data_IF_540995440871
#
_entry.id   IF_540995440871
#
_cell.length_a   1.000
_cell.length_b   1.000
_cell.length_c   1.000
_cell.angle_alpha   90.00
_cell.angle_beta   90.00
_cell.angle_gamma   90.00
#
_symmetry.space_group_name_H-M   'P 1'
#
loop_
_entity.id
_entity.type
_entity.pdbx_description
1 polymer ?
#
# COMPACT_ATOMS: atom_id res chain seq x y z
N UNK A 1 -16.15 -1.73 -6.03
CA UNK A 1 -15.27 -1.20 -5.13
C UNK A 1 -15.46 -2.08 -3.73
N UNK A 2 -13.81 -2.25 -2.71
CA UNK A 2 -13.70 -3.28 -1.84
C UNK A 2 -14.73 -3.42 -0.96
N UNK A 3 -14.72 -2.07 -0.36
CA UNK A 3 -15.46 -1.75 1.26
C UNK A 3 -16.56 -2.26 0.21
N UNK A 4 -17.56 -1.79 -0.27
CA UNK A 4 -18.79 -2.04 -0.24
C UNK A 4 -19.14 -3.28 -0.63
N UNK A 5 -18.29 -3.94 -1.34
CA UNK A 5 -18.81 -5.80 -1.39
C UNK A 5 -18.69 -6.46 0.01
N UNK A 6 -17.65 -5.88 0.70
CA UNK A 6 -17.39 -6.87 1.45
C UNK A 6 -18.08 -5.93 3.16
N UNK A 7 -18.73 -4.95 3.67
CA UNK A 7 -19.96 -4.22 3.96
C UNK A 7 -20.90 -4.90 3.82
N UNK A 8 -21.37 -5.47 2.42
CA UNK A 8 -22.27 -6.14 2.08
C UNK A 8 -22.54 -7.61 2.42
N UNK A 9 -21.28 -8.45 2.38
CA UNK A 9 -21.15 -9.91 2.95
C UNK A 9 -21.31 -9.54 4.06
N UNK A 10 -20.89 -9.08 5.05
CA UNK A 10 -20.82 -8.34 6.61
C UNK A 10 -22.19 -8.80 6.59
N UNK A 11 -22.80 -7.93 6.27
CA UNK A 11 -24.19 -7.41 6.60
C UNK A 11 -25.29 -8.73 6.16
N UNK A 12 -24.72 -9.39 5.08
CA UNK A 12 -25.29 -10.98 5.21
C UNK A 12 -25.14 -12.07 5.93
N UNK A 13 -24.15 -11.75 6.24
CA UNK A 13 -23.53 -12.93 7.60
C UNK A 13 -24.13 -12.63 8.84
N UNK A 14 -24.01 -10.89 9.33
CA UNK A 14 -24.39 -10.73 10.44
C UNK A 14 -25.39 -9.48 10.43
N UNK A 15 -26.79 -9.73 10.29
CA UNK A 15 -28.16 -9.12 10.29
C UNK A 15 -28.31 -8.15 11.10
N UNK A 16 -27.74 -7.99 12.08
CA UNK A 16 -27.46 -7.25 13.40
C UNK A 16 -26.84 -5.88 12.80
N UNK A 17 -25.92 -6.15 12.48
CA UNK A 17 -24.79 -5.03 11.64
C UNK A 17 -25.52 -4.16 10.53
N UNK A 18 -26.39 -4.93 10.28
CA UNK A 18 -27.09 -4.16 8.84
C UNK A 18 -28.41 -2.83 9.52
N UNK A 19 -28.67 -3.52 10.41
CA UNK A 19 -29.96 -2.54 11.47
C UNK A 19 -28.88 -1.70 12.07
N UNK A 20 -27.85 -1.54 12.14
CA UNK A 20 -26.49 -0.27 13.10
C UNK A 20 -26.12 0.65 11.55
N UNK A 21 -26.55 0.38 10.64
CA UNK A 21 -26.17 0.92 9.83
C UNK A 21 -27.43 2.38 9.30
N UNK A 22 -27.09 3.43 9.24
CA UNK A 22 -28.28 4.58 8.68
C UNK A 22 -28.08 4.43 7.13
N UNK A 23 -29.06 3.55 6.81
CA UNK A 23 -29.18 3.12 5.11
C UNK A 23 -30.10 4.88 5.28
N UNK A 24 -29.69 5.50 3.49
CA UNK A 24 -30.82 6.25 3.16
C UNK A 24 -31.74 6.07 2.53
N UNK A 25 -32.98 6.22 3.75
CA UNK A 25 -34.39 6.16 3.42
C UNK A 25 -35.06 7.76 3.15
N UNK A 26 -34.90 7.88 2.07
CA UNK A 26 -35.88 8.70 1.60
C UNK A 26 -35.76 10.42 1.85
N UNK A 27 -34.55 10.68 1.22
CA UNK A 27 -34.46 12.03 1.02
C UNK A 27 -34.26 13.17 1.62
N UNK A 28 -33.65 12.45 3.07
CA UNK A 28 -33.25 13.79 4.00
C UNK A 28 -31.87 13.30 5.04
N UNK A 29 -30.97 13.32 4.32
CA UNK A 29 -29.39 13.67 4.14
C UNK A 29 -28.92 11.60 4.45
N UNK A 30 -28.29 12.00 3.01
CA UNK A 30 -27.39 10.58 2.48
C UNK A 30 -26.30 10.45 3.22
N UNK A 31 -26.79 9.57 4.55
CA UNK A 31 -25.22 9.59 5.04
C UNK A 31 -24.80 8.27 4.90
N UNK A 32 -25.09 7.49 4.30
CA UNK A 32 -24.40 6.27 3.76
C UNK A 32 -24.51 6.64 2.41
N UNK A 33 -23.16 6.92 1.55
CA UNK A 33 -22.80 6.65 0.11
C UNK A 33 -22.38 6.04 -0.26
N UNK A 34 -22.78 5.53 -1.44
CA UNK A 34 -21.79 4.32 -2.34
C UNK A 34 -22.40 4.86 -3.41
N UNK A 35 -20.68 5.62 -3.96
CA UNK A 35 -20.97 5.95 -5.43
C UNK A 35 -19.74 4.94 -6.07
N UNK A 36 -19.73 5.53 -7.29
CA UNK A 36 -18.24 4.94 -8.26
C UNK A 36 -16.53 4.85 -6.77
N UNK A 37 -16.84 6.38 -7.22
CA UNK A 37 -15.15 6.64 -6.39
C UNK A 37 -15.49 6.92 -4.69
N UNK A 38 -16.70 6.96 -4.17
CA UNK A 38 -16.46 7.29 -2.49
C UNK A 38 -17.70 6.26 -2.41
N UNK A 39 -17.19 5.66 -1.36
CA UNK A 39 -18.44 4.40 -0.52
C UNK A 39 -17.97 4.91 1.12
N UNK A 40 -19.18 5.27 1.62
CA UNK A 40 -18.73 5.70 3.23
C UNK A 40 -20.42 4.98 3.76
N UNK A 41 -20.19 4.78 5.43
CA UNK A 41 -20.75 3.71 5.53
C UNK A 41 -21.08 4.90 6.90
N UNK A 42 -22.24 5.36 8.04
CA UNK A 42 -22.46 5.70 9.10
C UNK A 42 -23.44 5.01 9.91
N UNK A 43 -22.53 4.57 11.23
CA UNK A 43 -23.66 3.71 11.95
C UNK A 43 -24.52 4.89 13.04
N UNK A 44 -25.50 3.82 13.84
CA UNK A 44 -26.44 4.60 14.76
C UNK A 44 -25.73 5.55 15.42
N UNK A 45 -24.78 4.77 16.13
CA UNK A 45 -23.94 5.36 17.12
C UNK A 45 -22.77 7.06 16.42
N UNK A 46 -23.23 7.31 15.30
CA UNK A 46 -22.41 8.10 14.48
C UNK A 46 -20.86 7.86 13.94
N UNK A 47 -20.67 6.59 14.21
CA UNK A 47 -19.63 6.06 13.84
C UNK A 47 -19.38 5.67 12.33
N UNK A 48 -18.21 5.83 11.77
CA UNK A 48 -18.09 5.86 10.30
C UNK A 48 -17.10 4.76 9.92
N UNK A 49 -17.38 4.11 8.83
CA UNK A 49 -15.92 3.33 7.70
C UNK A 49 -16.05 4.77 6.61
N UNK A 50 -15.25 4.81 5.30
CA UNK A 50 -15.24 5.06 4.48
C UNK A 50 -13.77 4.77 3.76
N UNK A 51 -13.70 4.68 2.45
CA UNK A 51 -13.11 4.50 1.43
C UNK A 51 -11.83 6.37 1.52
N UNK A 52 -10.55 5.81 1.21
CA UNK A 52 -9.96 7.07 0.92
C UNK A 52 -8.95 6.35 -0.21
N UNK A 53 -9.24 7.77 -1.32
CA UNK A 53 -8.16 7.71 -2.32
C UNK A 53 -7.06 8.59 -1.29
N UNK A 54 -6.04 8.18 -2.17
CA UNK A 54 -4.74 8.86 -1.70
C UNK A 54 -4.41 10.07 -2.37
N UNK A 55 -5.42 11.26 -2.55
CA UNK A 55 -5.48 12.50 -3.08
C UNK A 55 -5.17 13.69 -2.30
N UNK A 56 -5.04 14.81 -2.75
CA UNK A 56 -4.83 16.16 -1.94
C UNK A 56 -5.81 16.27 -1.20
N UNK A 57 -7.08 16.36 -1.74
CA UNK A 57 -8.48 16.31 -1.05
C UNK A 57 -8.32 15.51 0.40
N UNK A 58 -7.86 14.36 0.59
CA UNK A 58 -8.02 13.96 1.40
C UNK A 58 -7.09 14.31 2.76
N UNK A 59 -5.68 15.08 2.37
CA UNK A 59 -5.37 16.14 3.65
C UNK A 59 -6.17 16.27 4.36
N UNK A 60 -5.61 16.33 6.06
CA UNK A 60 -6.45 16.89 7.11
C UNK A 60 -7.86 15.91 7.52
N UNK A 61 -7.91 15.07 6.53
CA UNK A 61 -8.97 13.87 7.10
C UNK A 61 -8.39 13.34 8.55
N UNK A 62 -9.05 13.19 9.51
CA UNK A 62 -9.12 12.70 10.79
C UNK A 62 -9.67 10.79 10.69
N UNK A 63 -9.00 10.30 11.61
CA UNK A 63 -9.65 8.67 11.93
C UNK A 63 -8.94 8.23 13.43
N UNK A 64 -9.63 7.07 13.83
CA UNK A 64 -9.54 6.86 14.99
C UNK A 64 -8.82 5.21 14.73
N UNK A 65 -8.46 5.10 13.09
CA UNK A 65 -7.82 3.70 12.66
C UNK A 65 -7.71 3.77 11.15
N UNK A 66 -6.72 3.16 10.05
CA UNK A 66 -7.03 2.96 9.52
C UNK A 66 -6.13 2.13 9.11
N UNK A 67 -6.85 0.92 7.71
CA UNK A 67 -6.66 0.12 6.73
C UNK A 67 -6.41 0.80 5.68
N UNK A 68 -4.97 -0.28 4.98
CA UNK A 68 -4.12 -0.07 4.46
C UNK A 68 -4.35 -1.41 3.60
N UNK A 69 -5.20 -1.72 2.20
CA UNK A 69 -5.34 -2.76 1.81
C UNK A 69 -4.28 -2.45 0.65
N UNK A 70 -3.66 -3.69 0.00
CA UNK A 70 -2.52 -3.94 -1.26
C UNK A 70 -1.39 -2.96 -1.07
N UNK A 71 -0.61 -2.65 0.14
CA UNK A 71 0.14 -2.29 0.48
C UNK A 71 1.91 -1.97 -0.63
N UNK A 72 1.78 -3.12 -1.10
CA UNK A 72 2.77 -3.50 -1.62
C UNK A 72 2.73 -2.70 -3.42
N UNK A 73 1.88 -2.09 -3.39
CA UNK A 73 1.57 -1.60 -4.73
C UNK A 73 1.58 -0.26 -4.18
N UNK A 74 1.86 0.27 -3.40
CA UNK A 74 1.83 1.36 -2.95
C UNK A 74 3.26 2.02 -3.03
N UNK A 75 3.67 2.82 -4.61
CA UNK A 75 4.63 3.49 -4.83
C UNK A 75 5.38 4.78 -4.70
N UNK A 76 4.40 5.56 -4.30
CA UNK A 76 4.46 6.77 -3.75
C UNK A 76 4.53 7.16 -2.26
N UNK A 77 5.55 6.39 -1.30
CA UNK A 77 5.80 6.19 -0.07
C UNK A 77 5.47 7.81 0.40
N UNK A 78 6.12 9.30 0.00
CA UNK A 78 5.96 10.30 0.57
C UNK A 78 4.64 10.67 0.59
N UNK A 79 4.00 10.29 -0.51
CA UNK A 79 2.48 10.97 0.03
C UNK A 79 1.59 9.80 0.53
N UNK A 80 1.83 8.51 0.91
CA UNK A 80 1.35 8.05 1.84
C UNK A 80 1.16 8.45 3.15
N UNK A 81 2.46 8.88 3.60
CA UNK A 81 2.98 9.67 4.74
C UNK A 81 2.65 10.98 5.08
N UNK A 82 2.31 11.50 3.93
CA UNK A 82 2.05 13.26 3.87
C UNK A 82 0.37 13.07 4.23
N UNK A 83 -0.85 12.38 3.65
CA UNK A 83 -1.94 12.13 3.53
C UNK A 83 -2.28 11.40 4.75
N UNK A 84 -1.74 10.17 5.01
CA UNK A 84 -2.85 8.72 5.48
C UNK A 84 -2.20 9.04 7.14
N UNK A 85 -0.82 9.04 7.42
CA UNK A 85 0.31 9.33 8.85
C UNK A 85 -0.94 10.29 9.70
N UNK A 86 -0.99 11.50 9.30
CA UNK A 86 -1.24 12.48 9.79
C UNK A 86 -2.90 12.59 10.14
N UNK A 87 -3.84 11.13 9.71
CA UNK A 87 -4.99 10.89 10.20
C UNK A 87 -4.91 10.34 11.62
N UNK A 88 -4.19 9.92 11.69
CA UNK A 88 -4.41 9.14 13.34
C UNK A 88 -3.84 10.14 14.77
N UNK A 89 -3.20 10.98 14.04
CA UNK A 89 -3.28 12.12 15.29
C UNK A 89 -4.40 12.45 16.24
N UNK A 90 -5.61 11.87 16.15
CA UNK A 90 -6.69 12.36 17.19
C UNK A 90 -6.95 10.77 17.77
N UNK A 91 -6.51 10.77 19.08
CA UNK A 91 -7.61 9.59 20.08
C UNK A 91 -8.84 9.80 19.87
N UNK A 92 -9.91 8.33 19.77
CA UNK A 92 -11.17 8.52 19.82
C UNK A 92 -10.84 9.35 21.49
N UNK A 93 -12.39 9.38 21.51
CA UNK A 93 -13.19 10.37 23.07
C UNK A 93 -14.11 9.33 23.26
N UNK A 94 -13.97 9.05 24.23
CA UNK A 94 -15.66 8.75 24.50
C UNK A 94 -16.14 9.75 25.92
N UNK A 95 -17.18 10.70 25.25
CA UNK A 95 -17.81 11.68 25.80
C UNK A 95 -16.78 12.56 26.75
N UNK A 96 -15.88 12.86 25.11
CA UNK A 96 -14.59 13.92 25.60
C UNK A 96 -13.51 13.71 26.61
N UNK A 97 -13.20 12.17 26.95
CA UNK A 97 -12.79 11.94 27.59
C UNK A 97 -11.54 10.77 26.87
N UNK A 98 -10.47 10.76 26.94
CA UNK A 98 -9.94 9.56 26.10
C UNK A 98 -9.57 8.59 27.18
N UNK A 99 -9.77 7.50 26.69
CA UNK A 99 -9.21 6.12 27.85
C UNK A 99 -7.94 5.53 27.69
N UNK A 100 -7.40 5.75 28.60
CA UNK A 100 -5.65 5.77 28.64
C UNK A 100 -5.25 4.12 27.97
N UNK A 101 -6.60 3.63 28.50
CA UNK A 101 -6.54 1.72 27.95
C UNK A 101 -7.35 0.92 26.89
N UNK A 102 -7.61 2.34 25.63
CA UNK A 102 -8.43 1.62 24.80
C UNK A 102 -6.63 1.48 24.01
N UNK A 103 -6.24 0.00 23.71
CA UNK A 103 -5.13 -0.45 22.72
C UNK A 103 -6.37 -0.12 21.37
N UNK A 104 -6.99 -0.25 20.86
CA UNK A 104 -7.29 -0.12 19.33
C UNK A 104 -7.16 1.53 19.06
N UNK A 105 -7.09 2.48 19.40
CA UNK A 105 -7.56 3.85 19.29
C UNK A 105 -5.60 4.22 18.78
N UNK A 106 -5.55 4.43 17.61
CA UNK A 106 -4.96 5.13 16.40
C UNK A 106 -4.13 4.13 15.72
N UNK A 107 -4.93 2.70 15.76
CA UNK A 107 -4.33 1.58 15.03
C UNK A 107 -4.14 1.78 13.48
N UNK A 108 -2.98 1.37 13.15
CA UNK A 108 -2.67 1.52 11.39
C UNK A 108 -2.52 -0.43 11.34
N UNK A 109 -3.75 -0.74 10.15
CA UNK A 109 -3.68 -2.39 10.03
C UNK A 109 -2.86 -2.19 8.50
N UNK A 110 -2.30 -3.21 7.92
CA UNK A 110 -1.88 -2.84 6.45
C UNK A 110 -1.92 -4.19 6.09
N UNK A 111 -2.43 -4.57 5.21
CA UNK A 111 -2.65 -6.30 4.24
C UNK A 111 -2.31 -5.83 2.86
N UNK A 112 -1.12 -7.17 3.02
CA UNK A 112 -0.69 -7.25 1.15
C UNK A 112 -0.66 -8.69 0.96
N UNK A 113 -0.49 -9.07 -0.61
CA UNK A 113 0.20 -9.93 -0.77
C UNK A 113 2.06 -9.62 -0.37
N UNK A 114 2.98 -10.48 -0.20
CA UNK A 114 4.22 -10.43 -0.52
C UNK A 114 4.59 -9.22 -1.67
N UNK A 115 5.54 -8.80 -1.64
CA UNK A 115 6.45 -7.94 -2.57
C UNK A 115 7.62 -7.80 -2.91
N UNK A 116 8.15 -6.84 -3.12
CA UNK A 116 9.86 -6.35 -3.17
C UNK A 116 10.21 -5.94 -2.01
N UNK A 117 11.36 -6.60 -1.47
CA UNK A 117 11.98 -6.45 -0.12
C UNK A 117 12.51 -4.44 -0.31
N UNK A 118 12.45 -3.93 -1.30
CA UNK A 118 12.76 -2.59 -1.50
C UNK A 118 11.38 -1.83 -1.54
N UNK A 119 9.75 -2.28 -1.08
CA UNK A 119 9.33 -1.75 -1.40
C UNK A 119 8.56 -1.45 0.05
N UNK A 120 7.83 -0.09 0.09
CA UNK A 120 7.11 0.51 1.38
C UNK A 120 6.63 -0.53 2.24
N UNK A 121 5.86 -1.37 1.65
CA UNK A 121 5.34 -2.71 2.37
C UNK A 121 6.31 -3.47 3.10
N UNK A 122 7.16 -3.93 2.61
CA UNK A 122 8.20 -4.35 3.22
C UNK A 122 8.85 -3.86 4.42
N UNK A 123 9.20 -2.35 4.65
CA UNK A 123 9.69 -1.89 5.23
C UNK A 123 8.47 -1.86 6.75
N UNK A 124 7.54 -1.24 6.17
CA UNK A 124 6.55 -1.59 7.08
C UNK A 124 6.34 -2.91 8.01
N UNK A 125 6.43 -4.01 6.99
CA UNK A 125 6.41 -5.72 7.38
C UNK A 125 7.51 -5.33 8.39
N UNK A 126 8.98 -4.76 8.35
CA UNK A 126 10.10 -5.06 9.22
C UNK A 126 10.18 -4.01 10.70
N UNK A 127 9.42 -2.93 10.05
CA UNK A 127 8.80 -1.86 11.49
C UNK A 127 8.11 -2.75 11.69
N UNK A 128 6.79 -3.28 11.83
CA UNK A 128 5.63 -4.11 12.56
C UNK A 128 6.44 -5.41 13.62
N UNK A 129 7.36 -5.90 12.76
CA UNK A 129 8.23 -6.96 13.40
C UNK A 129 9.29 -6.23 14.09
N UNK A 130 10.02 -5.20 14.27
CA UNK A 130 10.48 -4.21 15.45
C UNK A 130 10.12 -4.17 16.55
N UNK A 131 8.34 -3.68 16.24
CA UNK A 131 7.60 -2.97 17.45
C UNK A 131 7.13 -4.23 18.25
N UNK A 132 6.85 -5.74 17.20
CA UNK A 132 6.64 -6.62 18.41
C UNK A 132 7.83 -7.34 19.35
N UNK A 133 8.97 -7.07 19.01
CA UNK A 133 10.05 -7.28 20.08
C UNK A 133 10.20 -6.23 20.79
N UNK A 134 10.14 -4.86 20.78
CA UNK A 134 10.58 -3.68 21.20
C UNK A 134 9.68 -3.18 22.20
N UNK A 135 8.77 -3.27 21.60
CA UNK A 135 7.55 -2.83 22.55
C UNK A 135 7.24 -3.51 23.92
N UNK A 136 7.02 -2.82 24.70
CA UNK A 136 6.26 -4.04 25.91
C UNK A 136 4.46 -4.00 25.76
N UNK A 137 3.83 -4.88 26.14
CA UNK A 137 2.32 -4.80 25.88
C UNK A 137 1.92 -5.63 24.59
N UNK A 138 2.64 -6.11 23.36
CA UNK A 138 2.12 -6.45 22.34
C UNK A 138 1.02 -5.36 21.64
N UNK A 139 1.96 -4.30 21.24
CA UNK A 139 0.84 -3.48 20.64
C UNK A 139 0.90 -3.37 19.12
N UNK A 140 1.55 -4.44 18.69
CA UNK A 140 2.26 -5.33 16.97
C UNK A 140 2.02 -6.32 16.94
N UNK A 141 1.62 -6.46 15.84
CA UNK A 141 1.47 -7.86 15.69
C UNK A 141 1.59 -8.03 14.06
N UNK A 142 2.30 -9.12 13.39
CA UNK A 142 2.30 -9.87 12.08
C UNK A 142 1.95 -11.47 11.78
N UNK A 143 0.88 -11.09 10.99
CA UNK A 143 0.09 -12.73 10.81
C UNK A 143 0.68 -12.49 9.08
N UNK A 144 1.07 -13.90 8.95
CA UNK A 144 0.69 -14.27 7.63
C UNK A 144 0.26 -15.58 7.21
N UNK A 145 -0.12 -16.02 6.12
CA UNK A 145 -0.25 -16.91 5.79
C UNK A 145 0.03 -17.79 3.97
N UNK A 146 0.39 -18.80 3.86
CA UNK A 146 0.51 -19.08 2.59
C UNK A 146 -0.99 -19.45 2.01
N UNK A 147 -0.77 -19.89 0.43
CA UNK A 147 -1.98 -20.66 -0.13
C UNK A 147 -2.56 -22.20 0.49
N UNK A 148 -1.98 -22.76 1.05
CA UNK A 148 -2.25 -23.62 1.80
C UNK A 148 -3.17 -23.80 2.65
N UNK A 149 -3.26 -22.55 3.42
CA UNK A 149 -4.36 -22.41 4.39
C UNK A 149 -5.80 -22.25 3.62
N UNK A 150 -5.86 -21.49 2.98
CA UNK A 150 -7.38 -22.03 2.22
C UNK A 150 -7.39 -22.55 1.57
N UNK A 151 -6.68 -23.38 1.38
CA UNK A 151 -6.93 -24.55 0.63
C UNK A 151 -7.52 -25.96 1.34
N UNK A 152 -6.71 -25.62 3.07
CA UNK A 152 -7.22 -26.58 3.77
C UNK A 152 -8.44 -26.57 4.47
N UNK A 153 -9.04 -25.39 4.77
CA UNK A 153 -10.23 -24.85 4.73
C UNK A 153 -11.54 -24.91 3.75
N UNK A 154 -10.64 -25.38 2.30
CA UNK A 154 -11.86 -25.39 1.55
C UNK A 154 -12.22 -24.21 1.34
N UNK A 155 -12.00 -23.10 1.36
CA UNK A 155 -12.23 -21.92 1.03
C UNK A 155 -11.47 -21.58 -0.93
N UNK A 156 -10.44 -22.71 -1.30
CA UNK A 156 -9.85 -22.13 -2.83
C UNK A 156 -9.56 -23.60 -3.04
N UNK A 157 -10.22 -24.04 -4.12
CA UNK A 157 -9.43 -25.33 -4.93
C UNK A 157 -7.83 -25.50 -5.18
N UNK A 158 -7.56 -26.54 -4.54
CA UNK A 158 -6.52 -26.96 -4.66
C UNK A 158 -5.65 -27.14 -6.73
N UNK A 159 -6.78 -27.83 -7.46
CA UNK A 159 -6.16 -27.70 -8.20
C UNK A 159 -5.98 -26.45 -9.52
N UNK A 160 -6.93 -25.86 -9.22
CA UNK A 160 -6.52 -24.13 -9.59
C UNK A 160 -5.34 -23.58 -9.32
N UNK A 161 -4.84 -23.96 -7.93
CA UNK A 161 -3.43 -23.45 -7.29
C UNK A 161 -2.18 -24.31 -8.28
N UNK A 162 -1.94 -25.64 -8.31
CA UNK A 162 -1.56 -26.31 -8.92
C UNK A 162 -1.33 -25.72 -10.62
N UNK A 163 -2.61 -25.56 -11.04
CA UNK A 163 -2.32 -25.01 -12.34
C UNK A 163 -1.98 -23.68 -12.61
N UNK A 164 -2.01 -22.92 -11.39
CA UNK A 164 -1.32 -21.76 -11.61
C UNK A 164 0.39 -21.73 -11.52
N UNK A 165 0.34 -22.76 -11.02
CA UNK A 165 1.94 -22.68 -10.50
C UNK A 165 2.49 -23.79 -12.15
N UNK A 166 1.84 -24.32 -12.50
CA UNK A 166 2.42 -25.23 -13.96
C UNK A 166 2.27 -24.30 -15.07
N UNK A 167 1.63 -23.03 -14.60
CA UNK A 167 1.49 -22.37 -16.21
C UNK A 167 2.91 -21.72 -16.38
N UNK A 168 2.80 -21.43 -17.98
CA UNK A 168 4.28 -20.71 -18.37
C UNK A 168 3.76 -19.76 -18.49
N UNK A 169 2.64 -18.57 -17.75
CA UNK A 169 2.61 -17.22 -17.73
C UNK A 169 2.75 -16.90 -16.65
N UNK A 170 3.50 -17.91 -15.41
CA UNK A 170 3.78 -17.33 -13.67
C UNK A 170 5.35 -17.95 -13.69
N UNK A 171 6.28 -16.87 -13.25
CA UNK A 171 7.41 -17.52 -13.00
C UNK A 171 7.48 -18.25 -11.52
N UNK A 172 8.56 -18.88 -11.63
CA UNK A 172 8.46 -19.42 -10.06
C UNK A 172 8.47 -18.64 -8.89
N UNK A 173 8.90 -17.37 -9.22
CA UNK A 173 9.36 -16.28 -8.34
C UNK A 173 8.05 -15.49 -8.24
N UNK A 174 7.67 -15.16 -8.97
CA UNK A 174 5.75 -14.58 -9.26
C UNK A 174 4.93 -15.70 -8.48
N UNK A 175 4.69 -16.45 -8.19
CA UNK A 175 4.16 -17.84 -7.86
C UNK A 175 4.61 -17.67 -6.48
N UNK A 176 5.83 -18.14 -6.05
CA UNK A 176 6.05 -17.74 -4.39
C UNK A 176 5.71 -16.48 -3.80
N UNK A 177 5.79 -15.09 -4.38
CA UNK A 177 5.09 -13.92 -4.15
C UNK A 177 3.84 -13.90 -4.34
N UNK A 178 2.76 -14.19 -4.94
CA UNK A 178 1.63 -13.99 -5.11
C UNK A 178 0.49 -14.88 -3.88
N UNK A 179 1.53 -16.59 -4.13
CA UNK A 179 0.68 -17.64 -3.05
C UNK A 179 1.78 -18.21 -2.13
N UNK A 180 2.81 -18.02 -2.08
CA UNK A 180 3.84 -18.75 -0.75
C UNK A 180 4.09 -17.69 -0.03
N UNK A 181 3.71 -15.89 -0.12
CA UNK A 181 3.66 -15.03 0.76
C UNK A 181 5.16 -15.20 1.03
N UNK A 182 6.26 -15.36 0.43
CA UNK A 182 7.73 -14.63 -0.10
C UNK A 182 7.58 -13.73 -0.51
N UNK A 183 8.65 -13.09 0.22
CA UNK A 183 9.12 -11.39 -0.28
C UNK A 183 10.51 -12.07 -1.17
N UNK A 184 10.41 -11.22 -2.45
CA UNK A 184 11.60 -11.52 -3.07
C UNK A 184 12.53 -10.29 -2.97
N UNK A 185 13.58 -10.38 -3.02
CA UNK A 185 15.18 -9.05 -3.16
C UNK A 185 14.63 -8.08 -3.81
N UNK A 186 14.81 -8.64 -5.18
CA UNK A 186 14.56 -7.70 -6.24
C UNK A 186 13.92 -8.20 -7.75
N UNK A 187 13.40 -7.49 -8.55
CA UNK A 187 13.35 -8.31 -9.93
C UNK A 187 14.17 -8.86 -10.49
N UNK A 188 13.92 -10.91 -10.66
CA UNK A 188 14.83 -11.50 -10.55
C UNK A 188 15.81 -10.97 -11.88
N UNK A 189 16.93 -11.52 -11.72
CA UNK A 189 17.76 -10.69 -12.73
C UNK A 189 17.93 -9.26 -13.39
N UNK A 190 17.13 -8.63 -12.06
CA UNK A 190 18.00 -6.94 -12.48
C UNK A 190 19.17 -6.38 -12.10
N UNK A 191 19.90 -6.21 -13.23
CA UNK A 191 21.09 -5.08 -13.45
C UNK A 191 21.23 -4.32 -12.48
N UNK A 192 20.05 -3.68 -12.39
CA UNK A 192 20.15 -2.09 -11.79
C UNK A 192 18.89 -1.96 -10.88
N UNK A 193 19.50 -1.21 -9.43
CA UNK A 193 18.87 -1.16 -8.85
C UNK A 193 18.20 0.08 -8.66
N UNK A 194 16.59 -0.02 -8.54
CA UNK A 194 15.52 1.01 -8.64
C UNK A 194 15.60 2.18 -7.16
N UNK A 195 15.92 2.33 -6.32
CA UNK A 195 16.55 3.35 -5.35
C UNK A 195 17.47 3.48 -6.06
N UNK A 196 18.22 3.58 -6.36
CA UNK A 196 19.33 4.17 -6.83
C UNK A 196 18.93 5.14 -8.43
N UNK A 197 17.98 4.35 -9.13
CA UNK A 197 17.62 5.37 -9.81
C UNK A 197 16.67 6.75 -9.52
N UNK A 198 15.58 6.00 -8.81
CA UNK A 198 14.94 7.06 -8.06
C UNK A 198 15.27 8.47 -7.30
N UNK A 199 16.51 7.50 -6.22
CA UNK A 199 17.33 8.82 -5.60
C UNK A 199 17.98 9.71 -7.25
N UNK A 200 18.47 8.94 -8.12
CA UNK A 200 19.27 9.72 -8.93
C UNK A 200 18.92 10.18 -10.08
N UNK A 201 17.50 10.24 -10.24
CA UNK A 201 16.83 10.55 -11.27
C UNK A 201 16.38 12.60 -12.10
N UNK A 202 16.68 12.73 -10.77
CA UNK A 202 16.29 14.41 -10.91
C UNK A 202 18.06 15.01 -10.61
N UNK A 203 18.40 15.51 -11.44
CA UNK A 203 19.60 16.37 -11.16
C UNK A 203 19.67 17.41 -10.57
N UNK A 204 20.19 17.70 -9.63
CA UNK A 204 20.04 18.73 -8.57
C UNK A 204 21.03 20.21 -9.51
N UNK A 205 21.55 19.93 -10.46
CA UNK A 205 22.14 20.74 -11.02
C UNK A 205 22.05 20.53 -12.85
N UNK A 206 21.07 20.53 -13.12
CA UNK A 206 21.75 20.69 -14.68
C UNK A 206 22.55 21.46 -15.75
N UNK A 207 23.83 21.21 -16.26
CA UNK A 207 24.47 21.72 -17.21
C UNK A 207 23.43 21.89 -18.30
N UNK A 208 22.90 23.19 -18.78
CA UNK A 208 22.39 23.10 -19.91
C UNK A 208 23.14 23.92 -20.95
N UNK A 209 24.82 24.32 -20.68
CA UNK A 209 25.47 24.54 -21.46
C UNK A 209 26.53 24.33 -21.56
N UNK A 210 27.78 24.33 -22.45
CA UNK A 210 29.06 23.58 -22.12
C UNK A 210 29.87 23.97 -21.10
N UNK A 211 30.38 23.68 -20.02
CA UNK A 211 31.16 24.30 -19.15
C UNK A 211 32.41 24.23 -19.53
N UNK A 212 33.15 25.89 -19.97
CA UNK A 212 34.72 26.00 -20.51
C UNK A 212 35.48 26.14 -19.51
N UNK A 213 35.02 25.79 -17.99
CA UNK A 213 35.76 25.34 -16.59
C UNK A 213 35.97 24.23 -16.47
N UNK A 214 35.38 23.21 -17.14
CA UNK A 214 35.81 21.81 -16.64
C UNK A 214 37.27 21.23 -16.80
N UNK A 215 37.71 20.94 -15.83
CA UNK A 215 39.18 20.46 -15.45
C UNK A 215 39.10 18.81 -16.56
N UNK A 216 39.75 18.92 -17.28
CA UNK A 216 39.90 17.76 -18.04
C UNK A 216 40.40 16.89 -17.35
N UNK A 217 41.03 16.86 -16.60
CA UNK A 217 41.12 15.57 -15.78
C UNK A 217 39.99 15.24 -14.52
N UNK A 218 39.40 16.10 -14.18
CA UNK A 218 38.11 15.94 -13.34
C UNK A 218 36.91 15.48 -14.12
N UNK A 219 37.11 15.73 -15.23
CA UNK A 219 35.20 15.31 -16.11
C UNK A 219 35.60 15.51 -17.39
N UNK A 220 34.64 14.52 -18.20
CA UNK A 220 34.73 15.02 -19.50
C UNK A 220 33.19 14.65 -19.96
N UNK A 221 32.46 15.13 -21.04
CA UNK A 221 31.16 14.63 -21.56
C UNK A 221 31.16 13.25 -21.90
N UNK A 222 30.31 12.39 -21.89
CA UNK A 222 29.99 11.09 -22.57
C UNK A 222 28.66 11.41 -23.16
N UNK A 223 28.12 11.12 -24.10
CA UNK A 223 27.14 10.50 -25.32
C UNK A 223 27.39 9.09 -25.77
N UNK A 224 26.03 8.95 -24.66
CA UNK A 224 25.59 7.38 -25.32
C UNK A 224 24.75 7.23 -26.34
N UNK A 225 25.09 6.50 -27.25
CA UNK A 225 23.92 7.03 -28.51
C UNK A 225 23.45 4.57 -28.77
N UNK A 226 22.20 4.81 -28.47
CA UNK A 226 21.81 3.57 -29.25
C UNK A 226 20.96 3.88 -30.57
N UNK A 227 21.72 3.14 -31.39
CA UNK A 227 21.12 3.53 -32.28
C UNK A 227 20.13 1.87 -33.11
N UNK A 228 18.83 1.90 -32.73
CA UNK A 228 17.76 1.11 -32.78
C UNK A 228 17.58 1.16 -34.70
N UNK A 229 17.43 -0.28 -35.17
CA UNK A 229 17.22 0.07 -36.63
C UNK A 229 15.91 0.76 -37.15
N UNK A 230 14.94 1.21 -36.35
CA UNK A 230 13.70 2.23 -36.46
C UNK A 230 13.65 3.35 -35.88
N UNK A 231 14.25 3.58 -34.46
CA UNK A 231 13.95 5.01 -34.14
C UNK A 231 15.33 5.17 -33.34
N UNK A 232 15.97 6.57 -32.75
CA UNK A 232 16.94 7.03 -32.43
C UNK A 232 16.07 7.35 -31.37
N UNK A 233 16.92 7.42 -29.38
CA UNK A 233 16.69 7.63 -28.56
C UNK A 233 18.28 8.29 -28.06
N UNK A 234 17.95 9.59 -27.67
CA UNK A 234 19.61 10.17 -26.87
C UNK A 234 19.41 10.12 -25.65
N UNK A 235 20.67 9.89 -24.74
CA UNK A 235 20.38 9.83 -22.79
C UNK A 235 21.80 10.58 -23.17
N UNK A 236 21.79 11.52 -21.76
CA UNK A 236 23.16 11.86 -21.54
C UNK A 236 23.22 11.64 -19.94
N UNK A 237 24.42 11.25 -19.37
CA UNK A 237 24.13 10.61 -17.83
C UNK A 237 26.55 10.67 -17.82
N UNK A 238 26.33 11.56 -16.37
CA UNK A 238 27.96 12.07 -15.79
C UNK A 238 28.34 10.83 -14.81
N UNK A 239 29.11 10.57 -15.03
CA UNK A 239 30.17 9.80 -13.95
C UNK A 239 30.68 10.55 -12.66
#
# INVERSE_FOLDING_TARGET
MILQSKMSELCNLIPALKSEIQWDTKGQIAKTQQSKDEVSFIFKDKSSVKNLAMTASSRGARAQGVLTEEVATITDQAKYEEIVAPMLVISRKVNGVIDPDEVLNQNAIYVTSAGFKQTYAYDKLIDCLCHMVADDEFESFVIGGDYKIPIVEGLQPANFIQNQELSNAMDASGFEREFGSSWSGTLDGAFFDLNKFDKHRVLNIAETTYNNGLNKEKGHYVLGVDVGRVALAFYCRRK
#
